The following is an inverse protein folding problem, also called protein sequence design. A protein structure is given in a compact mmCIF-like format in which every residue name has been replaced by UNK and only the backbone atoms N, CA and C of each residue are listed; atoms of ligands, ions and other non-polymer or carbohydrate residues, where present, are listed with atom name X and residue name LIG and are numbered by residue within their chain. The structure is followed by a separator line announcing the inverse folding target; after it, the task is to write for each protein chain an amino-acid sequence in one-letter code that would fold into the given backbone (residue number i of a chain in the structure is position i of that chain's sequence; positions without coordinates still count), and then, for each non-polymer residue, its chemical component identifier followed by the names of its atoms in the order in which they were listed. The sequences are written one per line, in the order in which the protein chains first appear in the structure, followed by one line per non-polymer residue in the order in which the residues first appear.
data_IF_447609641983
#
_entry.id   IF_447609641983
#
_cell.length_a   1.000
_cell.length_b   1.000
_cell.length_c   1.000
_cell.angle_alpha   90.00
_cell.angle_beta   90.00
_cell.angle_gamma   90.00
#
_symmetry.space_group_name_H-M   'P 1'
#
loop_
_entity.id
_entity.type
_entity.pdbx_description
1 polymer ?
#
# COMPACT_ATOMS: atom_id res chain seq x y z
N UNK A 1 -6.73 5.01 9.96
CA UNK A 1 -6.69 4.97 8.83
C UNK A 1 -7.77 4.57 8.07
N UNK A 2 -8.63 5.38 7.53
CA UNK A 2 -9.91 4.66 6.98
C UNK A 2 -9.45 5.03 5.67
N UNK A 3 -10.41 4.21 4.85
CA UNK A 3 -10.34 3.97 3.52
C UNK A 3 -10.47 4.96 2.71
N UNK A 4 -10.01 5.24 1.60
CA UNK A 4 -9.82 6.25 0.62
C UNK A 4 -8.39 6.84 0.96
N UNK A 5 -7.53 6.75 2.01
CA UNK A 5 -6.13 7.48 2.03
C UNK A 5 -5.07 7.27 1.21
N UNK A 6 -4.25 8.25 0.99
CA UNK A 6 -3.34 7.78 -0.33
C UNK A 6 -2.45 7.28 0.29
N UNK A 7 -1.79 6.29 -0.21
CA UNK A 7 -0.44 5.68 0.32
C UNK A 7 0.36 5.42 -1.00
N UNK A 8 1.80 5.04 -0.60
CA UNK A 8 2.84 5.40 -2.04
C UNK A 8 3.39 2.99 -1.49
N UNK A 9 3.32 2.88 -2.81
CA UNK A 9 4.55 1.56 -2.74
C UNK A 9 5.70 2.18 -3.33
N UNK A 10 6.44 1.46 -2.89
CA UNK A 10 8.05 1.99 -3.53
C UNK A 10 8.63 0.57 -3.96
N UNK A 11 8.15 0.49 -5.39
CA UNK A 11 8.56 -0.96 -6.04
C UNK A 11 9.49 -1.00 -7.04
N UNK A 12 9.50 -2.23 -7.83
CA UNK A 12 10.27 -1.92 -9.46
C UNK A 12 9.28 -2.57 -10.17
N UNK A 13 7.98 -2.08 -10.98
CA UNK A 13 7.22 -2.54 -11.79
C UNK A 13 8.14 -3.24 -13.24
N UNK A 14 7.62 -4.37 -13.36
CA UNK A 14 8.48 -5.24 -14.42
C UNK A 14 9.74 -5.23 -14.94
N UNK A 15 10.66 -4.80 -13.37
CA UNK A 15 11.74 -4.78 -13.63
C UNK A 15 12.33 -3.11 -13.73
N UNK A 16 11.36 -2.24 -14.17
CA UNK A 16 11.63 -0.70 -14.34
C UNK A 16 12.04 -0.14 -13.15
N UNK A 17 13.11 0.64 -13.15
CA UNK A 17 13.69 1.60 -11.88
C UNK A 17 14.77 2.54 -12.47
N UNK A 18 15.39 3.41 -12.46
CA UNK A 18 16.51 4.14 -12.21
C UNK A 18 17.58 3.61 -12.36
N UNK A 19 17.79 2.60 -13.37
CA UNK A 19 19.10 1.76 -12.95
C UNK A 19 20.29 2.84 -13.18
N UNK A 20 20.39 3.74 -13.30
CA UNK A 20 21.28 4.87 -12.75
C UNK A 20 21.87 4.72 -11.21
N UNK A 21 20.91 5.02 -10.77
CA UNK A 21 20.69 4.96 -9.16
C UNK A 21 20.30 4.03 -8.46
N UNK A 22 19.75 3.39 -8.74
CA UNK A 22 18.73 1.78 -8.34
C UNK A 22 17.78 2.14 -7.53
N UNK A 23 17.11 3.55 -7.76
CA UNK A 23 16.01 3.55 -7.27
C UNK A 23 14.95 3.42 -7.58
N UNK A 24 14.34 2.79 -6.32
CA UNK A 24 12.53 2.43 -7.09
C UNK A 24 11.51 3.38 -7.66
N UNK A 25 10.56 3.09 -7.94
CA UNK A 25 9.08 3.21 -8.92
C UNK A 25 8.24 3.90 -7.49
N UNK A 26 7.71 5.27 -7.12
CA UNK A 26 7.13 5.19 -6.26
C UNK A 26 5.44 5.01 -7.25
N UNK A 27 5.05 4.72 -6.94
CA UNK A 27 3.11 3.74 -7.06
C UNK A 27 2.21 4.40 -5.95
N UNK A 28 1.55 5.49 -6.26
CA UNK A 28 0.71 6.06 -5.84
C UNK A 28 -0.48 4.67 -5.59
N UNK A 29 -1.33 4.64 -4.62
CA UNK A 29 -2.66 3.90 -4.42
C UNK A 29 -3.31 4.25 -2.79
N UNK A 30 -4.44 3.52 -3.08
CA UNK A 30 -5.37 4.46 -2.36
C UNK A 30 -6.09 3.10 -1.27
N UNK A 31 -6.27 3.62 0.12
CA UNK A 31 -6.47 2.13 1.19
C UNK A 31 -7.97 1.91 0.61
N UNK A 32 -8.18 0.41 0.60
CA UNK A 32 -9.02 0.34 0.14
C UNK A 32 -10.07 -0.75 0.94
N UNK A 33 -9.36 -1.06 2.44
CA UNK A 33 -10.00 -1.74 3.55
C UNK A 33 -9.36 -0.85 5.05
N UNK A 34 -10.49 -0.77 5.94
CA UNK A 34 -9.75 -0.13 6.94
C UNK A 34 -8.17 -0.78 7.52
N UNK A 35 -7.30 -0.07 7.87
CA UNK A 35 -6.09 -0.50 8.00
C UNK A 35 -5.99 -1.31 9.53
N UNK A 36 -6.79 -0.77 10.37
CA UNK A 36 -6.43 -1.57 11.93
C UNK A 36 -7.50 -2.91 11.74
N UNK A 37 -8.02 -3.65 11.11
CA UNK A 37 -8.96 -4.66 10.91
C UNK A 37 -8.60 -5.92 9.37
N UNK A 38 -8.29 -6.93 10.44
CA UNK A 38 -7.73 -8.21 9.14
C UNK A 38 -9.18 -8.31 8.30
N UNK A 39 -8.67 -8.62 7.10
CA UNK A 39 -9.80 -8.23 5.67
C UNK A 39 -10.10 -9.95 5.69
N UNK A 40 -11.30 -10.36 6.25
CA UNK A 40 -11.69 -11.80 6.08
C UNK A 40 -11.05 -12.44 7.23
N UNK A 41 -10.69 -11.94 8.08
CA UNK A 41 -9.79 -12.62 9.34
C UNK A 41 -8.83 -13.18 9.38
N UNK A 42 -7.95 -12.66 7.59
CA UNK A 42 -6.49 -12.71 7.42
C UNK A 42 -5.66 -11.33 7.38
N UNK A 43 -4.34 -11.37 8.05
CA UNK A 43 -3.09 -11.01 8.69
C UNK A 43 -2.87 -9.90 7.58
N UNK A 44 -3.97 -9.05 6.55
CA UNK A 44 -4.03 -8.49 5.68
C UNK A 44 -5.06 -7.35 5.36
N UNK A 45 -4.92 -6.14 4.77
CA UNK A 45 -5.13 -5.45 4.00
C UNK A 45 -5.84 -4.83 2.62
N UNK A 46 -6.49 -4.45 1.81
CA UNK A 46 -6.59 -4.25 0.53
C UNK A 46 -5.58 -2.93 0.64
N UNK A 47 -5.73 -2.63 -0.81
CA UNK A 47 -5.30 -1.13 -1.45
C UNK A 47 -5.71 -1.40 -2.84
N UNK A 48 -6.10 -0.37 -2.91
CA UNK A 48 -6.62 -0.27 -5.18
C UNK A 48 -5.47 0.50 -5.38
N UNK A 49 -4.97 0.06 -6.86
CA UNK A 49 -3.97 0.67 -7.61
C UNK A 49 -3.76 0.02 -8.96
N UNK A 50 -3.03 -0.03 -9.62
CA UNK A 50 -2.96 -0.65 -10.54
C UNK A 50 -1.01 -0.67 -10.82
N UNK A 51 -1.16 -1.84 -9.64
CA UNK A 51 0.18 -2.40 -9.14
C UNK A 51 0.64 -3.76 -10.42
N UNK A 52 1.79 -3.74 -10.97
CA UNK A 52 2.33 -4.61 -11.75
C UNK A 52 2.66 -5.81 -11.42
N UNK A 53 3.16 -6.62 -11.80
CA UNK A 53 3.99 -7.92 -11.41
C UNK A 53 5.56 -7.33 -11.45
N UNK A 54 6.09 -7.73 -10.38
CA UNK A 54 7.46 -7.18 -10.20
C UNK A 54 7.64 -6.04 -8.91
N UNK A 55 6.08 -5.87 -8.67
CA UNK A 55 6.01 -4.93 -7.21
C UNK A 55 6.31 -6.05 -5.81
N UNK A 56 5.79 -7.11 -6.05
CA UNK A 56 6.15 -8.28 -4.76
C UNK A 56 7.00 -8.15 -3.84
N UNK A 57 6.58 -8.20 -2.66
CA UNK A 57 7.19 -7.76 -1.54
C UNK A 57 7.97 -6.22 -1.67
N UNK A 58 7.26 -4.98 -2.22
CA UNK A 58 7.81 -3.68 -1.80
C UNK A 58 6.93 -3.39 -0.76
N UNK A 59 7.36 -2.12 -0.11
CA UNK A 59 7.35 -1.55 1.06
C UNK A 59 5.74 -0.18 0.77
N UNK A 60 4.70 -0.95 1.43
CA UNK A 60 3.75 0.24 1.46
C UNK A 60 3.88 0.98 2.77
N UNK A 61 3.74 2.41 2.20
CA UNK A 61 4.44 3.70 3.42
C UNK A 61 2.87 4.30 3.13
N UNK A 62 2.90 5.10 3.91
CA UNK A 62 1.45 6.06 4.25
C UNK A 62 2.03 7.38 3.60
N UNK A 63 1.36 8.56 2.89
CA UNK A 63 2.12 10.01 2.11
C UNK A 63 1.66 10.88 3.06
N UNK A 64 2.77 11.09 4.05
CA UNK A 64 2.93 12.07 4.96
C UNK A 64 3.83 13.07 4.00
N UNK A 65 3.29 14.89 4.52
CA UNK A 65 3.46 15.19 5.80
C UNK A 65 2.19 15.48 6.54
N UNK A 66 1.99 15.12 8.30
CA UNK A 66 0.44 14.77 8.72
C UNK A 66 0.30 16.50 9.03
N UNK A 67 -0.73 16.64 8.12
CA UNK A 67 -1.34 18.01 8.08
C UNK A 67 -2.74 17.64 9.00
N UNK A 68 -2.48 18.18 9.94
CA UNK A 68 -3.86 17.86 11.12
C UNK A 68 -4.71 19.62 11.16
N UNK A 69 -5.58 19.47 10.77
CA UNK A 69 -6.66 20.77 11.39
C UNK A 69 -7.10 20.51 12.26
N UNK A 70 -7.27 21.25 13.45
CA UNK A 70 -7.92 21.35 14.44
C UNK A 70 -8.02 22.92 15.11
N UNK A 71 -9.51 22.76 15.05
CA UNK A 71 -10.18 24.39 15.82
C UNK A 71 -9.67 25.57 14.79
N UNK A 72 -9.35 25.50 13.41
CA UNK A 72 -8.99 26.75 12.51
C UNK A 72 -7.59 26.96 12.67
N UNK A 73 -7.05 26.45 13.40
CA UNK A 73 -5.57 26.54 12.67
C UNK A 73 -5.06 25.16 12.33
N UNK A 74 -3.64 25.08 11.05
CA UNK A 74 -3.19 24.19 10.60
C UNK A 74 -1.95 23.96 11.52
N UNK A 75 -1.41 22.30 11.51
CA UNK A 75 -0.37 22.63 12.03
C UNK A 75 0.36 21.39 10.75
N UNK A 76 1.38 21.44 10.69
CA UNK A 76 2.18 20.71 9.73
C UNK A 76 2.83 20.16 10.64
N UNK A 77 2.87 18.50 10.26
CA UNK A 77 3.75 18.06 10.89
C UNK A 77 4.76 16.94 10.17
N UNK A 78 5.95 17.03 9.62
CA UNK A 78 6.80 16.94 9.10
C UNK A 78 7.29 15.06 10.06
N UNK A 79 6.32 13.77 10.16
CA UNK A 79 6.57 13.04 10.07
C UNK A 79 7.49 12.17 9.15
N UNK A 80 8.65 11.59 9.44
CA UNK A 80 8.77 10.34 8.50
C UNK A 80 7.58 9.25 7.96
N UNK A 81 7.69 9.05 6.87
CA UNK A 81 6.67 7.96 6.60
C UNK A 81 6.60 6.69 7.01
N UNK A 82 6.09 6.77 7.61
CA UNK A 82 5.81 5.00 8.26
C UNK A 82 5.12 3.64 7.25
N UNK A 83 6.27 2.37 7.80
CA UNK A 83 5.59 1.43 6.74
C UNK A 83 4.44 0.66 7.14
N UNK A 84 3.18 1.10 6.78
CA UNK A 84 2.31 0.47 7.01
C UNK A 84 1.81 -1.21 6.55
N UNK A 85 2.69 -1.81 5.75
CA UNK A 85 2.67 -3.30 5.07
C UNK A 85 3.68 -3.28 3.99
N UNK A 86 3.43 -4.92 3.61
CA UNK A 86 4.65 -5.32 2.04
C UNK A 86 3.30 -5.89 1.54
N UNK A 87 3.42 -5.27 0.28
CA UNK A 87 3.06 -5.52 -1.02
C UNK A 87 3.07 -7.01 -1.78
N UNK A 88 1.99 -7.95 -1.69
CA UNK A 88 1.91 -9.53 -2.26
C UNK A 88 1.71 -9.48 -3.64
N UNK A 89 0.58 -8.61 -4.17
CA UNK A 89 -0.21 -9.70 -5.52
C UNK A 89 -1.78 -8.89 -5.35
N UNK A 90 -2.41 -8.88 -6.39
CA UNK A 90 -3.97 -8.75 -7.08
C UNK A 90 -4.59 -9.79 -6.23
N UNK A 91 -5.71 -9.79 -5.59
CA UNK A 91 -6.88 -9.93 -4.83
C UNK A 91 -7.39 -11.22 -5.93
N UNK A 92 -7.15 -12.21 -5.89
CA UNK A 92 -7.33 -13.42 -6.51
C UNK A 92 -9.32 -13.41 -6.54
N UNK A 93 -10.07 -12.51 -7.47
CA UNK A 93 -11.68 -13.13 -7.21
C UNK A 93 -12.24 -14.01 -7.62
N UNK A 94 -13.49 -14.45 -7.05
CA UNK A 94 -13.93 -16.01 -7.90
C UNK A 94 -14.50 -15.75 -9.15
N UNK A 95 -14.68 -14.70 -9.51
CA UNK A 95 -15.46 -13.86 -10.62
C UNK A 95 -14.53 -13.26 -11.82
N UNK A 96 -13.47 -13.29 -11.40
CA UNK A 96 -12.63 -12.21 -12.42
C UNK A 96 -12.65 -12.77 -13.77
N UNK A 97 -12.87 -14.01 -14.08
CA UNK A 97 -13.08 -13.87 -15.36
C UNK A 97 -14.26 -13.63 -16.02
N UNK A 98 -15.42 -13.17 -15.41
CA UNK A 98 -16.33 -12.41 -15.46
C UNK A 98 -16.49 -10.60 -15.69
N UNK A 99 -16.07 -10.33 -15.00
CA UNK A 99 -16.12 -9.19 -13.96
C UNK A 99 -15.13 -7.66 -14.50
N UNK A 100 -13.64 -8.62 -15.39
CA UNK A 100 -12.57 -8.26 -15.74
C UNK A 100 -11.28 -7.84 -14.70
N UNK A 101 -10.74 -7.69 -14.74
CA UNK A 101 -9.11 -7.19 -13.96
C UNK A 101 -9.68 -6.37 -12.98
N UNK A 102 -9.36 -6.97 -11.71
CA UNK A 102 -9.48 -6.19 -10.03
C UNK A 102 -8.00 -4.88 -10.48
N UNK A 103 -8.35 -4.30 -9.62
CA UNK A 103 -7.39 -3.19 -8.79
C UNK A 103 -7.28 -3.18 -7.62
N UNK A 104 -7.57 -4.78 -6.91
CA UNK A 104 -7.69 -4.46 -5.41
C UNK A 104 -6.59 -5.77 -5.35
N UNK A 105 -5.71 -5.12 -4.56
CA UNK A 105 -3.78 -5.80 -4.43
C UNK A 105 -4.35 -5.84 -2.45
N UNK A 106 -3.53 -7.03 -2.37
CA UNK A 106 -3.09 -7.31 -1.09
C UNK A 106 -1.95 -6.68 -0.06
N UNK A 107 -1.60 -6.72 0.78
CA UNK A 107 -0.68 -5.55 1.54
C UNK A 107 -0.76 -6.56 3.00
N UNK A 108 0.33 -7.26 3.76
CA UNK A 108 0.55 -7.91 4.50
C UNK A 108 0.74 -6.70 5.84
N UNK A 109 0.35 -7.29 7.00
CA UNK A 109 0.84 -6.34 8.12
C UNK A 109 1.97 -6.16 8.64
N UNK A 110 3.15 -5.41 8.60
CA UNK A 110 3.96 -5.36 9.12
C UNK A 110 4.90 -6.04 10.82
N UNK A 111 3.53 -6.62 11.24
CA UNK A 111 3.73 -7.48 12.29
C UNK A 111 3.77 -8.84 12.56
N UNK A 112 3.40 -9.16 11.12
CA UNK A 112 4.08 -9.96 10.65
C UNK A 112 5.70 -10.51 10.15
N UNK A 113 6.40 -9.63 10.02
CA UNK A 113 8.11 -9.55 9.47
C UNK A 113 8.22 -10.33 10.84
N UNK A 114 7.86 -9.91 11.92
CA UNK A 114 8.44 -10.47 13.39
C UNK A 114 8.46 -12.02 13.32
N UNK A 115 7.51 -12.83 12.84
CA UNK A 115 6.88 -14.20 12.89
C UNK A 115 8.07 -14.76 11.58
N UNK A 116 8.71 -14.58 10.99
CA UNK A 116 9.46 -14.98 9.83
C UNK A 116 10.74 -14.99 10.18
N UNK A 117 11.56 -14.09 10.84
CA UNK A 117 12.53 -13.85 11.35
C UNK A 117 12.72 -14.80 12.86
#
# INVERSE_FOLDING_TARGET
MPPGETLVVLGYPQGYYDSIHNLPIALGVFLASDYRVPFEDKQYFLVNGNLQPGNSGSPVLNTSPNLRVVRGSTFIYLSPPLLLGIYSGPLRLPKEEECGKTYLNIVWFPRLIDEII
#
